data_IF_097870406864
#
_entry.id   IF_097870406864
#
_cell.length_a   1.000
_cell.length_b   1.000
_cell.length_c   1.000
_cell.angle_alpha   90.00
_cell.angle_beta   90.00
_cell.angle_gamma   90.00
#
_symmetry.space_group_name_H-M   'P 1'
#
loop_
_entity.id
_entity.type
_entity.pdbx_description
1 polymer ?
#
# COMPACT_ATOMS: atom_id res chain seq x y z
N UNK A 1 17.33 -67.27 27.88
CA UNK A 1 16.08 -66.84 27.80
C UNK A 1 16.38 -65.53 28.64
N UNK A 2 16.89 -64.31 27.63
CA UNK A 2 16.27 -63.28 27.33
C UNK A 2 16.34 -62.43 28.28
N UNK A 3 17.40 -61.34 27.53
CA UNK A 3 17.16 -60.14 27.03
C UNK A 3 16.67 -58.79 27.74
N UNK A 4 17.34 -58.30 28.07
CA UNK A 4 17.23 -56.50 28.43
C UNK A 4 18.41 -56.16 28.40
N UNK A 5 18.78 -55.69 27.20
CA UNK A 5 17.96 -53.89 26.30
C UNK A 5 18.78 -52.90 27.05
N UNK A 6 19.67 -52.53 26.43
CA UNK A 6 20.59 -50.97 26.05
C UNK A 6 19.33 -49.87 26.48
N UNK A 7 20.24 -49.21 27.30
CA UNK A 7 19.54 -47.35 27.32
C UNK A 7 20.42 -46.79 27.13
N UNK A 8 20.75 -46.70 25.90
CA UNK A 8 20.43 -44.91 25.26
C UNK A 8 20.89 -43.83 26.19
N UNK A 9 21.67 -43.09 25.94
CA UNK A 9 22.23 -42.04 25.79
C UNK A 9 20.86 -40.83 25.14
N UNK A 10 21.11 -39.94 25.66
CA UNK A 10 20.26 -38.43 24.43
C UNK A 10 19.26 -37.95 25.28
N UNK A 11 19.37 -36.74 25.39
CA UNK A 11 18.59 -35.59 25.55
C UNK A 11 18.03 -34.91 26.60
N UNK A 12 18.75 -34.61 26.98
CA UNK A 12 18.91 -32.60 27.70
C UNK A 12 17.43 -31.87 26.81
N UNK A 13 16.30 -32.16 27.07
CA UNK A 13 15.40 -30.56 27.42
C UNK A 13 14.07 -30.75 27.58
N UNK A 14 13.59 -29.63 28.79
CA UNK A 14 12.41 -29.03 29.06
C UNK A 14 12.79 -27.70 29.77
N UNK A 15 13.33 -27.25 28.92
CA UNK A 15 13.32 -25.34 29.31
C UNK A 15 11.42 -25.28 29.09
N UNK A 16 10.99 -24.84 30.39
CA UNK A 16 9.66 -24.07 30.16
C UNK A 16 10.05 -23.04 28.84
N UNK A 17 8.59 -22.63 28.14
CA UNK A 17 8.64 -21.52 27.38
C UNK A 17 9.03 -20.10 28.40
N UNK A 18 10.23 -19.43 28.09
CA UNK A 18 10.68 -18.25 28.89
C UNK A 18 9.59 -17.44 27.96
N UNK A 19 8.89 -16.55 28.82
CA UNK A 19 7.87 -15.93 28.36
C UNK A 19 8.75 -14.52 28.38
N UNK A 20 9.61 -14.15 27.27
CA UNK A 20 10.42 -12.97 27.11
C UNK A 20 9.50 -11.76 26.93
N UNK A 21 9.01 -11.03 28.08
CA UNK A 21 8.63 -10.00 27.40
C UNK A 21 9.14 -9.06 26.51
N UNK A 22 9.09 -8.93 25.42
CA UNK A 22 9.52 -8.20 24.03
C UNK A 22 9.51 -6.55 24.67
N UNK A 23 10.39 -6.41 25.84
CA UNK A 23 11.29 -4.78 26.00
C UNK A 23 11.14 -3.70 24.68
N UNK A 24 10.32 -3.11 24.41
CA UNK A 24 10.14 -1.69 24.25
C UNK A 24 10.76 -1.20 22.70
N UNK A 25 10.33 -2.02 21.78
CA UNK A 25 10.76 -1.64 20.53
C UNK A 25 9.74 -0.16 20.52
N UNK A 26 10.29 0.77 20.02
CA UNK A 26 9.49 1.94 19.96
C UNK A 26 8.76 1.98 19.02
N UNK A 27 7.52 1.86 19.35
CA UNK A 27 6.54 2.15 18.52
C UNK A 27 6.19 2.62 17.06
N UNK A 28 6.72 2.48 15.89
CA UNK A 28 7.00 3.36 14.78
C UNK A 28 5.24 4.00 15.07
N UNK A 29 5.27 5.14 14.64
CA UNK A 29 3.78 5.84 14.48
C UNK A 29 3.11 5.43 13.34
N UNK A 30 1.95 4.53 13.53
CA UNK A 30 1.28 4.03 12.88
C UNK A 30 0.78 4.67 11.27
N UNK A 31 1.47 3.75 10.53
CA UNK A 31 1.05 4.69 8.72
C UNK A 31 0.01 4.06 7.90
N UNK A 32 -0.68 4.81 7.65
CA UNK A 32 -2.16 4.91 6.92
C UNK A 32 -1.85 4.48 5.34
N UNK A 33 -1.86 3.35 4.76
CA UNK A 33 -2.18 2.80 3.44
C UNK A 33 -2.98 2.75 2.79
N UNK A 34 -3.32 3.05 1.80
CA UNK A 34 -4.24 3.20 0.52
C UNK A 34 -4.44 2.78 -0.52
N UNK A 35 -4.98 1.14 -1.32
CA UNK A 35 -4.43 1.27 -2.31
C UNK A 35 -5.99 1.65 -3.22
N UNK A 36 -5.93 2.84 -4.41
CA UNK A 36 -7.42 3.24 -4.70
C UNK A 36 -6.57 2.69 -6.31
N UNK A 37 -8.17 2.30 -7.48
CA UNK A 37 -7.55 1.93 -8.47
C UNK A 37 -8.72 2.93 -9.39
N UNK A 38 -8.18 3.16 -9.98
CA UNK A 38 -9.14 3.69 -11.28
C UNK A 38 -9.33 3.47 -12.25
N UNK A 39 -10.77 3.60 -13.02
CA UNK A 39 -11.06 3.27 -14.61
C UNK A 39 -11.02 4.81 -15.21
N UNK A 40 -10.58 4.86 -16.10
CA UNK A 40 -11.07 5.81 -17.25
C UNK A 40 -12.09 5.75 -17.88
N UNK A 41 -12.69 7.38 -17.68
CA UNK A 41 -14.09 7.12 -18.56
C UNK A 41 -13.60 7.25 -19.92
N UNK A 42 -13.99 5.86 -21.27
CA UNK A 42 -13.75 6.24 -22.27
C UNK A 42 -14.02 7.16 -23.61
N UNK A 43 -15.04 8.26 -22.85
CA UNK A 43 -15.22 9.78 -23.14
C UNK A 43 -13.76 10.37 -23.20
N UNK A 44 -13.04 10.39 -21.95
CA UNK A 44 -12.31 11.06 -21.62
C UNK A 44 -10.79 11.28 -22.93
N UNK A 45 -10.87 9.95 -23.09
CA UNK A 45 -9.71 9.93 -23.97
C UNK A 45 -10.15 10.49 -25.78
N UNK A 46 -11.77 10.69 -25.94
CA UNK A 46 -12.03 11.14 -27.13
C UNK A 46 -12.24 12.49 -26.81
N UNK A 47 -11.07 12.73 -26.39
CA UNK A 47 -11.65 14.64 -25.91
C UNK A 47 -10.27 15.30 -26.89
N UNK A 48 -10.33 16.30 -26.83
CA UNK A 48 -9.19 17.57 -27.54
C UNK A 48 -8.30 16.79 -26.72
N UNK A 49 -7.16 17.01 -27.59
CA UNK A 49 -5.47 16.48 -26.66
C UNK A 49 -4.74 17.77 -26.07
N UNK A 50 -5.39 19.23 -26.15
CA UNK A 50 -5.06 19.90 -25.45
C UNK A 50 -5.85 20.10 -23.72
N UNK A 51 -7.28 19.59 -24.20
CA UNK A 51 -8.18 19.21 -22.79
C UNK A 51 -7.13 17.86 -22.03
N UNK A 52 -7.06 16.71 -22.77
CA UNK A 52 -6.36 15.95 -21.83
C UNK A 52 -5.06 16.18 -21.43
N UNK A 53 -4.41 17.05 -21.65
CA UNK A 53 -2.85 17.76 -21.36
C UNK A 53 -3.45 18.55 -20.15
N UNK A 54 -4.15 19.58 -20.75
CA UNK A 54 -4.71 20.18 -18.81
C UNK A 54 -5.18 18.96 -17.66
N UNK A 55 -5.65 18.33 -17.97
CA UNK A 55 -6.47 17.21 -16.70
C UNK A 55 -5.24 16.44 -16.75
N UNK A 56 -3.99 15.55 -17.45
CA UNK A 56 -2.79 15.21 -17.16
C UNK A 56 -2.10 16.10 -15.98
N UNK A 57 -2.04 17.35 -16.73
CA UNK A 57 -1.29 18.60 -15.42
C UNK A 57 -1.44 18.45 -14.32
N UNK A 58 -2.97 18.86 -13.92
CA UNK A 58 -4.28 18.99 -12.61
C UNK A 58 -3.79 17.81 -12.09
N UNK A 59 -3.65 16.70 -12.68
CA UNK A 59 -3.38 15.51 -11.72
C UNK A 59 -2.11 15.70 -11.33
N UNK A 60 -0.23 15.68 -12.05
CA UNK A 60 0.55 15.75 -11.80
C UNK A 60 0.73 17.30 -10.44
N UNK A 61 -0.16 17.69 -10.30
CA UNK A 61 -0.05 19.24 -9.67
C UNK A 61 -0.56 18.53 -8.32
N UNK A 62 -1.44 17.88 -8.26
CA UNK A 62 -2.37 17.12 -7.17
C UNK A 62 -1.03 16.13 -6.68
N UNK A 63 -0.47 15.71 -7.37
CA UNK A 63 0.73 14.10 -6.72
C UNK A 63 1.84 15.55 -6.04
N UNK A 64 2.08 16.64 -6.73
CA UNK A 64 3.42 17.34 -6.21
C UNK A 64 2.84 17.91 -5.17
N UNK A 65 1.61 18.53 -4.59
CA UNK A 65 0.95 18.99 -3.63
C UNK A 65 0.85 17.80 -2.33
N UNK A 66 0.05 16.46 -3.11
CA UNK A 66 0.83 15.39 -2.03
C UNK A 66 1.72 15.01 -1.52
N UNK A 67 2.74 15.30 -1.94
CA UNK A 67 4.04 14.90 -1.58
C UNK A 67 4.91 15.23 -0.49
N UNK A 68 4.23 16.41 -0.04
CA UNK A 68 4.76 17.22 1.02
C UNK A 68 4.21 16.68 1.98
N UNK A 69 3.00 15.40 2.13
CA UNK A 69 2.51 15.22 3.31
C UNK A 69 2.13 13.51 3.59
N UNK A 70 2.89 13.15 2.48
CA UNK A 70 3.04 11.61 2.29
C UNK A 70 3.72 11.18 1.12
N UNK A 71 3.15 10.03 0.76
CA UNK A 71 4.19 9.10 -0.16
C UNK A 71 3.16 8.57 -1.63
N UNK A 72 3.17 9.16 -2.56
CA UNK A 72 2.19 8.67 -3.45
C UNK A 72 2.60 7.77 -4.75
N UNK A 73 2.39 7.04 -5.55
CA UNK A 73 3.45 6.10 -6.42
C UNK A 73 1.76 5.98 -7.56
N UNK A 74 1.87 5.84 -8.51
CA UNK A 74 1.33 5.34 -9.87
C UNK A 74 1.79 4.32 -10.25
N UNK A 75 0.89 3.44 -10.64
CA UNK A 75 1.11 1.94 -11.87
C UNK A 75 -0.07 2.10 -12.70
N UNK A 76 0.73 1.96 -13.83
CA UNK A 76 -0.28 1.37 -14.81
C UNK A 76 -0.64 -0.12 -14.88
N UNK A 77 -1.78 -0.26 -14.98
CA UNK A 77 -2.58 -1.74 -15.00
C UNK A 77 -3.43 -2.15 -16.66
N UNK A 78 -3.29 -1.44 -16.82
CA UNK A 78 -3.93 -1.44 -18.70
C UNK A 78 -3.01 -2.83 -19.32
N UNK A 79 -3.74 -3.02 -19.83
CA UNK A 79 -3.50 -4.67 -20.69
C UNK A 79 -2.92 -5.72 -19.61
N UNK A 80 -3.33 -5.12 -18.41
CA UNK A 80 -3.00 -6.74 -16.69
C UNK A 80 -4.72 -7.02 -16.36
N UNK A 81 -5.54 -5.98 -16.60
CA UNK A 81 -6.75 -6.34 -15.64
C UNK A 81 -7.65 -5.24 -16.53
N UNK A 82 -8.63 -5.56 -16.69
CA UNK A 82 -9.98 -4.80 -17.57
C UNK A 82 -10.43 -3.49 -16.67
N UNK A 83 -10.69 -3.98 -15.33
CA UNK A 83 -11.62 -3.06 -14.55
C UNK A 83 -11.00 -2.11 -13.89
N UNK A 84 -9.82 -1.94 -13.91
CA UNK A 84 -9.14 -0.78 -13.46
C UNK A 84 -7.83 -0.46 -15.04
N UNK A 85 -7.45 1.14 -15.09
CA UNK A 85 -6.29 1.40 -16.04
C UNK A 85 -5.25 1.83 -15.52
N UNK A 86 -5.30 2.59 -13.99
CA UNK A 86 -4.30 2.39 -13.02
C UNK A 86 -4.66 2.37 -11.27
N UNK A 87 -3.22 2.37 -10.77
CA UNK A 87 -3.63 2.31 -9.17
C UNK A 87 -2.48 3.62 -8.48
N UNK A 88 -3.35 4.05 -7.92
CA UNK A 88 -2.60 5.05 -6.77
C UNK A 88 -2.47 3.92 -5.18
N UNK A 89 -0.98 4.14 -5.66
CA UNK A 89 -0.55 3.48 -3.53
C UNK A 89 -0.08 4.95 -3.04
N UNK A 90 -0.55 5.13 -1.66
CA UNK A 90 -0.69 5.72 -0.98
C UNK A 90 -0.36 5.38 0.54
N UNK A 91 0.79 6.21 1.26
CA UNK A 91 0.99 6.45 2.64
C UNK A 91 1.29 7.35 3.07
N UNK A 92 0.44 7.56 4.49
CA UNK A 92 0.29 9.07 5.14
C UNK A 92 0.41 8.31 6.50
N UNK A 93 0.74 9.75 7.50
CA UNK A 93 0.00 9.12 8.98
C UNK A 93 -1.57 9.81 9.28
N UNK A 94 -2.25 11.23 8.17
CA UNK A 94 -3.12 11.13 8.42
C UNK A 94 -4.29 11.33 7.35
N UNK A 95 -5.74 11.10 7.76
CA UNK A 95 -6.84 10.26 7.16
C UNK A 95 -7.09 11.03 6.33
N UNK A 96 -7.22 12.66 6.51
CA UNK A 96 -7.27 13.30 5.91
C UNK A 96 -6.72 13.58 4.97
N UNK A 97 -5.37 13.95 4.95
CA UNK A 97 -4.68 13.65 3.15
C UNK A 97 -5.74 12.54 2.31
N UNK A 98 -5.38 11.36 2.72
CA UNK A 98 -6.40 10.33 2.03
C UNK A 98 -7.61 11.14 1.80
N UNK A 99 -8.51 11.39 2.25
CA UNK A 99 -9.78 11.91 1.94
C UNK A 99 -9.74 13.46 1.01
N UNK A 100 -8.34 14.36 0.87
CA UNK A 100 -8.19 15.59 0.48
C UNK A 100 -7.91 15.18 -0.73
N UNK A 101 -6.87 14.11 -1.08
CA UNK A 101 -6.57 13.62 -2.47
C UNK A 101 -7.98 12.81 -3.23
N UNK A 102 -9.00 12.38 -2.75
CA UNK A 102 -10.12 11.33 -3.14
C UNK A 102 -10.60 12.70 -3.60
N UNK A 103 -11.04 13.52 -3.17
CA UNK A 103 -11.35 15.52 -2.85
C UNK A 103 -11.06 15.84 -4.14
N UNK A 104 -9.48 16.32 -4.57
CA UNK A 104 -9.17 16.43 -5.47
C UNK A 104 -9.03 15.93 -6.82
N UNK A 105 -8.70 14.46 -6.92
CA UNK A 105 -8.63 13.91 -7.91
C UNK A 105 -9.99 14.03 -8.51
N UNK A 106 -11.12 13.53 -7.92
CA UNK A 106 -12.20 13.65 -8.60
C UNK A 106 -13.02 15.28 -9.17
N UNK A 107 -12.77 16.43 -8.75
CA UNK A 107 -12.23 17.79 -9.00
C UNK A 107 -12.02 18.28 -10.49
N UNK A 108 -11.01 16.99 -10.63
CA UNK A 108 -9.78 17.46 -11.64
C UNK A 108 -10.48 17.42 -13.11
N UNK A 109 -9.65 17.25 -14.29
CA UNK A 109 -10.73 17.25 -15.93
C UNK A 109 -10.06 15.82 -16.00
N UNK A 110 -10.42 15.37 -15.40
CA UNK A 110 -9.33 13.72 -15.36
C UNK A 110 -11.11 12.78 -15.28
#
# INVERSE_FOLDING_TARGET
MAEQITQEASLEQAQAPSTQTESGRPKQPRQLVRFTFFKLDPQWQLLPADIRQQGKQELLKIFEEYAENGLMRSFSLFGIRSDCDFMLWQATYEVENLQGVSSKIRRSRM
#
